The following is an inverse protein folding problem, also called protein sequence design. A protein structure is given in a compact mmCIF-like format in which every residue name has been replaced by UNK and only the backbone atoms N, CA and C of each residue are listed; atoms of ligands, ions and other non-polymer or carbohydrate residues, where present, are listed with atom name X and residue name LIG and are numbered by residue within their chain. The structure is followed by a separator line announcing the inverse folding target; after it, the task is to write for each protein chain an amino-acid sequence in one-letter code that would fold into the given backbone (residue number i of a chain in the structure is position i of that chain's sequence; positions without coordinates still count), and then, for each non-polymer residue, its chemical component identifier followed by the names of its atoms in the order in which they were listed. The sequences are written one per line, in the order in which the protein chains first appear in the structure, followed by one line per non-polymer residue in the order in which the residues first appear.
data_IF_200595070579
#
_entry.id   IF_200595070579
#
_cell.length_a   1.000
_cell.length_b   1.000
_cell.length_c   1.000
_cell.angle_alpha   90.00
_cell.angle_beta   90.00
_cell.angle_gamma   90.00
#
_symmetry.space_group_name_H-M   'P 1'
#
loop_
_entity.id
_entity.type
_entity.pdbx_description
1 polymer ?
#
# COMPACT_ATOMS: atom_id res chain seq x y z
N UNK A 1 29.14 38.15 6.81
CA UNK A 1 28.75 36.70 6.38
C UNK A 1 30.06 36.60 5.47
N UNK A 2 31.14 35.50 5.14
CA UNK A 2 31.82 34.82 4.19
C UNK A 2 30.98 34.72 3.23
N UNK A 3 31.37 34.80 1.86
CA UNK A 3 30.47 34.49 0.38
C UNK A 3 31.09 32.96 0.35
N UNK A 4 30.21 32.76 0.69
CA UNK A 4 30.10 30.79 0.09
C UNK A 4 30.76 30.45 -1.41
N UNK A 5 31.58 29.43 -1.43
CA UNK A 5 31.80 29.56 -2.47
C UNK A 5 30.17 28.57 -3.54
N UNK A 6 29.91 28.88 -4.45
CA UNK A 6 28.80 28.21 -5.17
C UNK A 6 28.76 27.13 -5.60
N UNK A 7 30.23 26.57 -5.74
CA UNK A 7 30.84 25.49 -6.06
C UNK A 7 30.29 24.25 -4.71
N UNK A 8 31.01 24.79 -3.55
CA UNK A 8 30.53 24.28 -2.23
C UNK A 8 29.42 23.49 -1.97
N UNK A 9 27.99 25.11 -2.53
CA UNK A 9 27.01 24.86 -2.64
C UNK A 9 26.16 23.56 -3.28
N UNK A 10 26.68 23.89 -4.19
CA UNK A 10 26.32 22.79 -5.40
C UNK A 10 26.89 21.15 -5.03
N UNK A 11 27.79 21.37 -4.36
CA UNK A 11 28.27 20.06 -3.85
C UNK A 11 27.46 19.46 -2.67
N UNK A 12 27.00 20.36 -1.79
CA UNK A 12 26.21 19.89 -0.78
C UNK A 12 24.73 18.84 -1.67
N UNK A 13 24.15 19.93 -2.07
CA UNK A 13 22.69 19.89 -3.38
C UNK A 13 22.93 18.61 -3.59
N UNK A 14 23.98 18.48 -4.82
CA UNK A 14 24.42 17.04 -5.50
C UNK A 14 24.43 16.15 -4.13
N UNK A 15 24.57 16.27 -3.29
CA UNK A 15 25.08 14.91 -2.05
C UNK A 15 23.77 14.64 -1.45
N UNK A 16 22.84 15.71 -1.20
CA UNK A 16 21.47 15.67 -0.64
C UNK A 16 20.42 15.30 -1.73
N UNK A 17 20.74 15.28 -3.19
CA UNK A 17 19.54 15.45 -3.93
C UNK A 17 20.14 13.50 -4.25
N UNK A 18 21.48 12.81 -3.97
CA UNK A 18 21.99 11.17 -4.10
C UNK A 18 20.65 10.72 -2.83
N UNK A 19 21.43 11.34 -1.47
CA UNK A 19 20.90 10.63 -0.46
C UNK A 19 19.14 10.56 -0.89
N UNK A 20 18.55 11.51 -0.87
CA UNK A 20 17.11 11.71 -1.33
C UNK A 20 16.58 10.57 -2.76
N UNK A 21 17.33 10.79 -3.54
CA UNK A 21 17.11 9.44 -4.45
C UNK A 21 16.96 7.99 -4.31
N UNK A 22 17.83 7.57 -3.37
CA UNK A 22 18.20 6.33 -2.84
C UNK A 22 17.33 6.14 -1.97
N UNK A 23 16.87 7.02 -1.23
CA UNK A 23 15.62 7.24 0.13
C UNK A 23 14.21 6.81 -0.94
N UNK A 24 14.28 7.42 -1.95
CA UNK A 24 12.81 6.97 -2.60
C UNK A 24 13.13 5.73 -3.51
N UNK A 25 13.92 5.48 -4.13
CA UNK A 25 13.95 3.96 -4.65
C UNK A 25 13.88 3.25 -4.19
N UNK A 26 14.66 3.21 -2.85
CA UNK A 26 14.31 2.05 -1.74
C UNK A 26 12.64 2.19 -1.33
N UNK A 27 12.02 3.63 -0.40
CA UNK A 27 11.01 3.15 -0.66
C UNK A 27 10.18 2.60 -1.45
N UNK A 28 10.08 2.79 -2.52
CA UNK A 28 9.14 2.22 -3.65
C UNK A 28 9.67 1.13 -4.07
N UNK A 29 11.05 0.37 -3.53
CA UNK A 29 10.98 -1.21 -3.55
C UNK A 29 10.00 -1.95 -2.31
N UNK A 30 9.84 -1.22 -1.36
CA UNK A 30 9.78 -1.68 0.01
C UNK A 30 8.03 -1.62 -0.14
N UNK A 31 7.50 -0.41 -0.46
CA UNK A 31 6.07 -0.32 -0.74
C UNK A 31 5.29 -1.42 -1.61
N UNK A 32 6.06 -1.86 -2.45
CA UNK A 32 5.36 -2.77 -3.23
C UNK A 32 4.98 -4.29 -2.66
N UNK A 33 5.83 -4.55 -1.62
CA UNK A 33 5.60 -5.49 -0.93
C UNK A 33 5.06 -5.50 0.38
N UNK A 34 5.44 -4.19 1.31
CA UNK A 34 4.44 -4.36 2.69
C UNK A 34 3.63 -3.60 2.50
N UNK A 35 2.59 -4.50 3.44
CA UNK A 35 1.01 -3.75 3.87
C UNK A 35 1.54 -2.65 4.59
N UNK A 36 0.21 -1.63 4.35
CA UNK A 36 0.28 -0.34 5.19
C UNK A 36 -0.26 -0.36 6.38
N UNK A 37 -0.78 -1.37 6.52
CA UNK A 37 -1.38 -1.82 8.15
C UNK A 37 -0.75 -2.90 8.90
N UNK A 38 0.29 -3.28 8.64
CA UNK A 38 1.24 -4.07 8.82
C UNK A 38 2.55 -3.45 9.67
N UNK A 39 2.39 -3.59 11.31
CA UNK A 39 3.25 -2.23 12.36
C UNK A 39 4.34 -3.21 12.29
N UNK A 40 5.67 -2.54 13.24
CA UNK A 40 6.80 -3.65 13.49
C UNK A 40 7.16 -4.58 14.18
N UNK A 41 5.78 -5.59 14.72
CA UNK A 41 6.03 -6.42 15.24
C UNK A 41 4.61 -7.41 15.07
N UNK A 42 4.11 -6.96 13.42
CA UNK A 42 3.95 -7.45 12.25
C UNK A 42 2.38 -7.81 12.69
N UNK A 43 2.11 -7.15 13.90
CA UNK A 43 0.40 -6.84 14.07
C UNK A 43 -0.58 -5.78 12.56
N UNK A 44 -1.51 -6.73 12.42
CA UNK A 44 -3.02 -5.97 11.48
C UNK A 44 -3.36 -4.89 12.48
N UNK A 45 -3.01 -3.69 12.33
CA UNK A 45 -3.88 -2.19 12.03
C UNK A 45 -5.02 -1.70 11.83
N UNK A 46 -5.47 -2.64 10.99
CA UNK A 46 -6.43 -2.23 10.20
C UNK A 46 -7.76 -2.53 11.05
N UNK A 47 -8.86 -1.07 10.31
CA UNK A 47 -9.87 -0.66 11.26
C UNK A 47 -11.21 -1.61 10.46
N UNK A 48 -10.50 -2.07 9.09
CA UNK A 48 -11.44 -2.89 8.34
C UNK A 48 -11.15 -4.36 8.00
N UNK A 49 -12.11 -5.05 7.86
CA UNK A 49 -11.89 -6.71 7.49
C UNK A 49 -10.91 -6.81 6.23
N UNK A 50 -9.94 -7.22 6.22
CA UNK A 50 -9.31 -7.97 4.79
C UNK A 50 -9.32 -9.52 4.61
N UNK A 51 -9.43 -10.40 3.34
CA UNK A 51 -8.59 -11.49 3.33
C UNK A 51 -7.53 -12.27 3.95
N UNK A 52 -6.26 -11.14 4.15
CA UNK A 52 -5.33 -11.17 4.50
C UNK A 52 -4.64 -11.31 6.33
N UNK A 53 -6.10 -10.72 7.24
CA UNK A 53 -5.91 -10.78 8.19
C UNK A 53 -6.48 -11.99 8.51
N UNK A 54 -5.24 -12.26 9.68
CA UNK A 54 -5.81 -13.85 10.45
C UNK A 54 -6.40 -13.42 12.27
N UNK A 55 -7.07 -14.64 12.93
CA UNK A 55 -7.09 -14.41 14.16
C UNK A 55 -5.62 -14.23 14.67
N UNK A 56 -5.48 -13.91 15.83
CA UNK A 56 -4.30 -13.99 16.71
C UNK A 56 -4.25 -15.03 17.64
N UNK A 57 -3.51 -15.94 18.14
CA UNK A 57 -3.21 -16.82 19.00
C UNK A 57 -4.24 -17.07 20.10
N UNK A 58 -4.46 -15.97 20.72
CA UNK A 58 -5.53 -15.62 21.62
C UNK A 58 -6.59 -14.61 21.43
N UNK A 59 -8.06 -14.99 22.28
CA UNK A 59 -9.06 -13.43 21.98
C UNK A 59 -8.85 -12.17 21.86
N UNK A 60 -7.31 -11.99 22.98
CA UNK A 60 -7.21 -10.52 23.43
C UNK A 60 -5.88 -10.11 22.31
N UNK A 61 -5.31 -10.94 21.76
CA UNK A 61 -4.33 -10.77 20.69
C UNK A 61 -4.42 -10.37 19.59
N UNK A 62 -3.90 -8.73 19.28
CA UNK A 62 -3.82 -8.10 18.18
C UNK A 62 -3.71 -9.23 16.76
N UNK A 63 -4.56 -8.83 15.79
CA UNK A 63 -4.84 -10.09 14.44
C UNK A 63 -3.19 -9.87 13.57
N UNK A 64 -3.16 -10.42 13.22
CA UNK A 64 -1.83 -10.36 12.73
C UNK A 64 -2.27 -10.65 10.86
N UNK A 65 -1.23 -10.11 10.16
CA UNK A 65 -1.09 -10.19 8.62
C UNK A 65 -0.18 -11.53 8.25
N UNK A 66 -0.74 -11.81 7.97
CA UNK A 66 -0.70 -13.64 7.14
C UNK A 66 -0.53 -13.46 5.42
N UNK A 67 0.14 -12.31 5.39
CA UNK A 67 0.44 -11.93 4.17
C UNK A 67 1.96 -12.54 4.05
N UNK A 68 2.16 -13.56 2.32
CA UNK A 68 3.65 -13.81 2.16
C UNK A 68 4.79 -12.81 1.47
N UNK A 69 3.42 -11.88 1.04
CA UNK A 69 4.75 -10.81 0.51
C UNK A 69 4.18 -10.63 -1.55
N UNK A 70 3.24 -10.68 -1.95
CA UNK A 70 2.90 -11.03 -3.30
C UNK A 70 2.12 -10.10 -3.70
N UNK A 71 1.59 -9.43 -3.02
CA UNK A 71 0.97 -8.11 -3.34
C UNK A 71 1.10 -6.85 -3.58
N UNK A 72 1.07 -6.54 -4.64
CA UNK A 72 1.99 -4.57 -4.98
C UNK A 72 1.03 -3.92 -4.26
N UNK A 73 1.07 -3.57 -3.07
CA UNK A 73 0.72 -2.40 -2.16
C UNK A 73 1.02 -1.03 -2.78
N UNK A 74 1.57 -0.86 -3.55
CA UNK A 74 1.98 0.49 -4.01
C UNK A 74 0.75 1.59 -4.08
N UNK A 75 -0.06 1.42 -5.21
CA UNK A 75 -1.38 1.86 -4.59
C UNK A 75 -2.51 2.17 -3.34
N UNK A 76 -1.76 1.39 -2.32
CA UNK A 76 -2.00 1.70 -1.07
C UNK A 76 -1.22 3.02 -0.06
N UNK A 77 -0.12 2.68 -0.91
CA UNK A 77 0.73 3.86 -0.37
C UNK A 77 0.99 5.42 -1.23
N UNK A 78 0.24 5.62 -2.53
CA UNK A 78 0.62 6.33 -3.69
C UNK A 78 -0.88 7.64 -2.91
N UNK A 79 -0.38 8.56 -2.59
CA UNK A 79 -1.08 9.49 -2.45
C UNK A 79 -1.36 10.69 -3.67
N UNK A 80 -1.16 10.41 -4.76
CA UNK A 80 -2.05 11.08 -6.08
C UNK A 80 -3.19 10.91 -6.38
N UNK A 81 -3.83 12.00 -6.37
CA UNK A 81 -4.85 12.36 -6.32
C UNK A 81 -5.95 11.42 -7.85
N UNK A 82 -5.12 11.60 -9.14
CA UNK A 82 -5.65 10.99 -9.99
C UNK A 82 -5.32 9.43 -10.18
N UNK A 83 -4.36 8.89 -9.66
CA UNK A 83 -4.30 7.49 -9.39
C UNK A 83 -5.32 6.92 -8.38
N UNK A 84 -5.93 7.49 -7.37
CA UNK A 84 -6.94 7.42 -6.58
C UNK A 84 -8.13 7.45 -6.63
N UNK A 85 -8.61 8.10 -8.04
CA UNK A 85 -9.78 8.50 -9.11
C UNK A 85 -9.67 7.26 -9.95
N UNK A 86 -8.69 6.42 -10.37
CA UNK A 86 -8.62 5.76 -11.13
C UNK A 86 -8.75 4.29 -10.26
N UNK A 87 -7.81 3.85 -9.27
CA UNK A 87 -8.25 2.82 -8.42
C UNK A 87 -9.37 2.71 -7.84
N UNK A 88 -10.37 4.08 -7.49
CA UNK A 88 -11.44 3.97 -7.14
C UNK A 88 -12.66 3.15 -8.30
N UNK A 89 -12.08 3.67 -9.54
CA UNK A 89 -13.46 3.73 -10.49
C UNK A 89 -12.94 1.83 -11.10
N UNK A 90 -11.86 1.80 -10.96
CA UNK A 90 -11.77 0.32 -10.86
C UNK A 90 -12.22 -0.70 -9.93
N UNK A 91 -12.23 -0.09 -8.49
CA UNK A 91 -12.69 -0.98 -7.60
C UNK A 91 -14.19 -1.12 -7.53
N UNK A 92 -14.82 0.00 -8.33
CA UNK A 92 -16.33 -0.21 -8.42
C UNK A 92 -16.71 -0.88 -9.14
N UNK A 93 -16.09 -1.03 -10.75
CA UNK A 93 -16.04 -1.42 -11.83
C UNK A 93 -16.29 -3.28 -11.39
N UNK A 94 -14.69 -4.10 -10.23
CA UNK A 94 -15.10 -4.63 -9.71
C UNK A 94 -16.32 -5.25 -8.85
N UNK A 95 -16.72 -4.54 -8.23
CA UNK A 95 -17.46 -4.42 -7.13
C UNK A 95 -18.79 -4.71 -8.02
N UNK A 96 -19.63 -4.19 -8.76
CA UNK A 96 -20.71 -4.44 -9.80
C UNK A 96 -20.27 -5.59 -10.58
N UNK A 97 -19.23 -6.47 -10.79
CA UNK A 97 -19.11 -7.22 -11.62
C UNK A 97 -19.15 -8.74 -10.80
N UNK A 98 -18.76 -8.21 -9.37
CA UNK A 98 -18.85 -9.43 -8.52
C UNK A 98 -20.63 -9.27 -8.13
N UNK A 99 -21.24 -7.94 -8.17
CA UNK A 99 -22.39 -8.67 -7.70
C UNK A 99 -23.47 -9.05 -8.87
N UNK A 100 -23.14 -8.98 -9.63
CA UNK A 100 -23.45 -9.19 -10.97
C UNK A 100 -23.56 -11.14 -11.42
N UNK A 101 -22.26 -11.17 -10.98
CA UNK A 101 -21.77 -13.04 -10.97
C UNK A 101 -22.80 -13.27 -9.48
N UNK A 102 -22.56 -12.84 -8.55
CA UNK A 102 -23.28 -13.44 -7.76
C UNK A 102 -24.87 -13.52 -7.93
N UNK A 103 -25.56 -12.55 -8.11
CA UNK A 103 -27.09 -12.95 -9.27
C UNK A 103 -27.12 -14.17 -10.09
N UNK A 104 -26.68 -13.94 -10.82
CA UNK A 104 -26.25 -14.71 -12.29
C UNK A 104 -26.00 -16.28 -11.39
N UNK A 105 -25.51 -16.81 -10.62
CA UNK A 105 -25.16 -17.87 -9.75
C UNK A 105 -26.38 -18.25 -8.76
N UNK A 106 -27.47 -17.28 -8.17
CA UNK A 106 -28.37 -17.47 -7.25
C UNK A 106 -29.78 -18.05 -8.30
N UNK A 107 -29.48 -17.07 -9.34
CA UNK A 107 -30.76 -17.87 -10.54
C UNK A 107 -30.98 -18.87 -11.39
N UNK A 108 -29.40 -19.21 -11.64
CA UNK A 108 -29.35 -21.00 -11.68
C UNK A 108 -29.56 -21.64 -10.83
N UNK A 109 -29.31 -21.13 -9.42
CA UNK A 109 -29.73 -22.23 -8.41
C UNK A 109 -31.29 -22.58 -8.05
N UNK A 110 -31.91 -21.86 -8.99
CA UNK A 110 -33.34 -21.74 -8.55
C UNK A 110 -34.07 -22.09 -9.76
N UNK A 111 -33.49 -22.56 -10.39
CA UNK A 111 -34.07 -23.07 -11.90
C UNK A 111 -33.58 -24.73 -11.70
#
# INVERSE_FOLDING_TARGET
MSKIDPKDIQKRMDRISEIFSDIVSHAETVSKTRCPYRNRHDHCTAEFRCRNQQAAETEEAPLVCGHEGEFDYRSAWESNPLLHARATKKLDEIGRAAAKRRADARRKKTD
#
